data_IF_399256396987
#
_entry.id   IF_399256396987
#
_cell.length_a   1.000
_cell.length_b   1.000
_cell.length_c   1.000
_cell.angle_alpha   90.00
_cell.angle_beta   90.00
_cell.angle_gamma   90.00
#
_symmetry.space_group_name_H-M   'P 1'
#
loop_
_entity.id
_entity.type
_entity.pdbx_description
1 polymer ?
#
# COMPACT_ATOMS: atom_id res chain seq x y z
N UNK A 1 23.87 16.84 -3.34
CA UNK A 1 23.51 16.89 -4.47
C UNK A 1 22.65 17.58 -5.19
N UNK A 2 23.14 18.28 -6.05
CA UNK A 2 22.27 19.37 -6.74
C UNK A 2 21.89 18.35 -8.40
N UNK A 3 20.23 18.51 -8.11
CA UNK A 3 19.85 17.77 -9.14
C UNK A 3 19.23 18.57 -10.29
N UNK A 4 19.69 18.46 -11.54
CA UNK A 4 19.74 19.05 -12.62
C UNK A 4 18.15 18.79 -13.58
N UNK A 5 17.36 19.13 -13.87
CA UNK A 5 16.24 18.70 -14.83
C UNK A 5 16.23 19.87 -15.83
N UNK A 6 16.35 19.35 -17.22
CA UNK A 6 16.14 19.92 -18.37
C UNK A 6 14.84 19.46 -18.74
N UNK A 7 14.08 20.80 -18.99
CA UNK A 7 13.14 20.80 -19.79
C UNK A 7 12.48 21.74 -20.76
N UNK A 8 12.24 20.78 -22.03
CA UNK A 8 12.20 21.63 -23.35
C UNK A 8 10.69 22.30 -23.44
N UNK A 9 11.11 23.13 -23.69
CA UNK A 9 9.55 24.31 -24.00
C UNK A 9 9.52 24.93 -25.25
N UNK A 10 8.63 24.58 -26.44
CA UNK A 10 8.59 25.81 -27.60
C UNK A 10 8.48 27.22 -27.11
N UNK A 11 8.90 27.95 -27.85
CA UNK A 11 9.36 29.60 -27.51
C UNK A 11 7.61 30.18 -27.17
N UNK A 12 6.17 29.62 -27.79
CA UNK A 12 4.99 30.16 -26.61
C UNK A 12 4.71 29.54 -25.70
N UNK A 13 4.97 28.50 -25.32
CA UNK A 13 5.24 28.20 -23.91
C UNK A 13 5.74 28.40 -23.14
N UNK A 14 7.38 29.24 -23.34
CA UNK A 14 7.81 30.03 -22.55
C UNK A 14 7.48 31.37 -22.32
N UNK A 15 6.99 32.08 -23.34
CA UNK A 15 6.25 33.46 -23.08
C UNK A 15 5.17 33.27 -22.07
N UNK A 16 4.03 32.59 -22.59
CA UNK A 16 3.12 32.19 -21.60
C UNK A 16 3.65 31.91 -19.88
N UNK A 17 4.46 31.18 -19.82
CA UNK A 17 5.57 31.23 -18.52
C UNK A 17 6.31 32.47 -17.97
N UNK A 18 6.64 33.07 -19.19
CA UNK A 18 7.01 33.92 -18.59
C UNK A 18 6.32 35.36 -18.02
N UNK A 19 5.02 35.35 -18.89
CA UNK A 19 3.80 36.36 -18.34
C UNK A 19 3.30 36.28 -17.33
N UNK A 20 3.25 34.59 -16.86
CA UNK A 20 3.00 34.18 -15.51
C UNK A 20 3.20 34.74 -14.51
N UNK A 21 5.09 34.37 -14.45
CA UNK A 21 6.24 34.95 -13.63
C UNK A 21 5.94 36.03 -13.31
N UNK A 22 5.82 37.44 -14.09
CA UNK A 22 5.83 38.49 -13.96
C UNK A 22 4.66 38.72 -13.39
N UNK A 23 3.14 38.52 -13.30
CA UNK A 23 2.48 38.63 -12.31
C UNK A 23 2.29 38.21 -11.38
N UNK A 24 3.44 37.51 -10.49
CA UNK A 24 3.67 36.72 -9.69
C UNK A 24 5.01 37.56 -9.07
N UNK A 25 5.57 38.38 -10.00
CA UNK A 25 7.40 38.83 -9.58
C UNK A 25 8.13 37.58 -9.34
N UNK A 26 8.28 36.63 -10.25
CA UNK A 26 9.35 35.60 -10.06
C UNK A 26 9.84 35.21 -11.36
N UNK A 27 10.83 34.49 -11.16
CA UNK A 27 11.29 34.20 -12.24
C UNK A 27 10.87 32.97 -13.00
N UNK A 28 10.84 32.59 -14.51
CA UNK A 28 10.04 31.98 -14.79
C UNK A 28 10.36 30.71 -14.40
N UNK A 29 11.59 29.95 -13.93
CA UNK A 29 12.29 29.18 -13.69
C UNK A 29 11.70 28.58 -11.76
N UNK A 30 11.35 29.60 -11.09
CA UNK A 30 11.19 29.43 -9.79
C UNK A 30 9.99 29.25 -9.92
N UNK A 31 8.98 29.83 -10.56
CA UNK A 31 7.35 29.63 -10.97
C UNK A 31 7.24 28.06 -11.15
N UNK A 32 8.14 27.80 -12.44
CA UNK A 32 8.36 26.21 -13.10
C UNK A 32 8.40 25.18 -11.95
N UNK A 33 9.55 25.70 -10.81
CA UNK A 33 9.87 24.99 -10.01
C UNK A 33 8.67 24.96 -8.59
N UNK A 34 7.95 25.62 -8.50
CA UNK A 34 7.17 25.87 -7.42
C UNK A 34 5.68 24.57 -8.14
N UNK A 35 5.23 24.38 -9.50
CA UNK A 35 4.33 24.34 -9.97
C UNK A 35 4.78 22.66 -10.41
N UNK A 36 6.17 22.06 -10.10
CA UNK A 36 6.09 20.59 -10.01
C UNK A 36 6.46 20.23 -8.86
N UNK A 37 6.59 21.38 -8.11
CA UNK A 37 6.50 20.81 -6.56
C UNK A 37 5.28 20.73 -5.86
N UNK A 38 4.03 21.33 -6.83
CA UNK A 38 2.92 21.19 -6.18
C UNK A 38 2.69 19.55 -6.76
N UNK A 39 2.47 19.58 -7.94
CA UNK A 39 2.27 18.68 -8.66
C UNK A 39 2.78 17.45 -8.00
N UNK A 40 4.17 17.06 -7.21
CA UNK A 40 4.38 16.31 -6.37
C UNK A 40 3.60 15.44 -5.04
N UNK A 41 2.91 17.46 -4.65
CA UNK A 41 2.63 17.45 -2.68
C UNK A 41 0.92 16.62 -3.27
N UNK A 42 0.73 16.26 -4.68
CA UNK A 42 -0.36 14.79 -4.41
C UNK A 42 -0.02 13.76 -4.30
N UNK A 43 0.71 13.89 -3.01
CA UNK A 43 1.60 12.91 -2.25
C UNK A 43 0.72 11.49 -2.84
N UNK A 44 1.49 10.63 -3.21
CA UNK A 44 1.03 9.00 -3.10
C UNK A 44 0.49 9.19 -1.86
N UNK A 45 -0.92 8.52 -1.61
CA UNK A 45 -1.88 8.21 -0.26
C UNK A 45 -0.99 6.81 -0.03
N UNK A 46 -0.35 6.99 0.85
CA UNK A 46 0.20 5.36 1.38
C UNK A 46 -1.11 5.14 2.17
N UNK A 47 -1.28 4.39 0.61
CA UNK A 47 -2.61 3.29 0.77
C UNK A 47 -2.34 2.10 1.59
N UNK A 48 -2.71 2.33 3.13
CA UNK A 48 -2.43 0.88 4.00
C UNK A 48 -3.44 0.03 3.10
N UNK A 49 -2.26 -1.25 2.61
CA UNK A 49 -3.21 -2.27 2.30
C UNK A 49 -4.20 -2.82 3.17
N UNK A 50 -5.45 -2.69 2.43
CA UNK A 50 -6.44 -3.35 3.16
C UNK A 50 -5.87 -5.03 3.33
N UNK A 51 -6.69 -5.80 4.36
CA UNK A 51 -6.30 -6.70 4.51
C UNK A 51 -6.44 -8.13 3.75
N UNK A 52 -7.40 -7.57 2.66
CA UNK A 52 -7.66 -8.58 1.88
C UNK A 52 -6.37 -8.38 0.61
N UNK A 53 -6.01 -7.04 0.54
CA UNK A 53 -5.39 -6.73 -0.62
C UNK A 53 -3.63 -7.46 -0.06
N UNK A 54 -3.40 -7.10 1.02
CA UNK A 54 -2.03 -8.19 1.65
C UNK A 54 -2.33 -9.34 1.13
N UNK A 55 -3.15 -10.39 1.84
CA UNK A 55 -3.35 -11.35 0.86
C UNK A 55 -3.54 -11.96 -0.02
N UNK A 56 -3.88 -10.92 -1.32
CA UNK A 56 -3.68 -11.36 -2.48
C UNK A 56 -2.49 -11.03 -2.57
N UNK A 57 -1.50 -10.33 -2.13
CA UNK A 57 -0.36 -10.33 -2.33
C UNK A 57 0.32 -11.29 -2.06
N UNK A 58 0.15 -11.88 -1.02
CA UNK A 58 1.10 -12.80 -0.26
C UNK A 58 0.63 -13.96 -1.24
N UNK A 59 -0.66 -14.34 -1.78
CA UNK A 59 -1.09 -15.32 -2.40
C UNK A 59 -0.25 -15.27 -3.99
N UNK A 60 -0.30 -14.91 -4.54
CA UNK A 60 0.70 -14.08 -5.87
C UNK A 60 2.84 -14.26 -5.27
N UNK A 61 2.81 -14.13 -4.23
CA UNK A 61 4.01 -14.36 -4.16
C UNK A 61 4.54 -15.42 -3.62
N UNK A 62 3.50 -16.49 -3.19
CA UNK A 62 3.28 -17.93 -3.08
C UNK A 62 3.15 -18.68 -1.99
N UNK A 63 3.36 -17.40 -0.91
CA UNK A 63 3.34 -17.52 0.42
C UNK A 63 2.54 -17.93 1.40
N UNK A 64 0.76 -17.59 0.68
CA UNK A 64 -0.53 -18.22 0.36
C UNK A 64 -0.54 -19.27 -0.54
N UNK A 65 -0.89 -20.71 0.00
CA UNK A 65 -1.56 -21.72 -0.96
C UNK A 65 -3.30 -20.94 -1.18
N UNK A 66 -3.61 -20.58 -0.76
CA UNK A 66 -5.41 -20.38 -0.93
C UNK A 66 -5.66 -19.00 -0.52
N UNK A 67 -6.49 -18.12 -1.15
CA UNK A 67 -7.38 -17.00 -0.65
C UNK A 67 -8.42 -16.95 0.01
N UNK A 68 -8.77 -16.87 1.38
CA UNK A 68 -10.30 -17.50 1.97
C UNK A 68 -11.03 -16.25 1.28
N UNK A 69 -11.93 -17.34 1.12
CA UNK A 69 -13.64 -16.95 0.57
C UNK A 69 -14.48 -16.93 1.06
N UNK A 70 -15.33 -15.24 1.55
CA UNK A 70 -16.17 -15.29 2.34
C UNK A 70 -17.37 -15.67 2.22
N UNK A 71 -17.64 -16.83 3.23
CA UNK A 71 -18.60 -18.31 3.74
C UNK A 71 -18.94 -17.79 5.12
N UNK A 72 -20.02 -17.58 5.67
CA UNK A 72 -20.40 -18.01 7.28
C UNK A 72 -19.90 -19.46 6.88
N UNK A 73 -19.35 -19.45 8.85
CA UNK A 73 -19.24 -20.55 8.99
C UNK A 73 -20.53 -21.32 9.59
N UNK A 74 -20.32 -22.93 9.91
CA UNK A 74 -21.40 -22.78 10.56
C UNK A 74 -21.18 -23.31 11.73
N UNK A 75 -22.55 -23.54 12.09
CA UNK A 75 -22.36 -23.49 14.41
C UNK A 75 -21.07 -24.37 14.94
N UNK A 76 -21.21 -25.58 14.14
CA UNK A 76 -19.30 -26.53 14.50
C UNK A 76 -18.28 -25.69 13.94
N UNK A 77 -18.25 -25.43 13.16
CA UNK A 77 -16.83 -24.51 12.52
C UNK A 77 -16.72 -23.12 13.60
N UNK A 78 -17.82 -23.03 14.16
CA UNK A 78 -17.75 -21.87 14.86
C UNK A 78 -17.34 -22.35 16.76
N UNK A 79 -17.63 -23.61 17.00
CA UNK A 79 -17.28 -23.82 18.06
C UNK A 79 -16.25 -24.44 18.24
N UNK A 80 -15.87 -24.97 17.19
CA UNK A 80 -14.41 -25.48 16.93
C UNK A 80 -12.93 -24.89 17.01
N UNK A 81 -13.29 -23.24 15.83
CA UNK A 81 -12.41 -22.16 16.09
C UNK A 81 -12.36 -21.76 17.67
N UNK A 82 -13.62 -22.02 18.44
CA UNK A 82 -13.50 -20.95 19.89
C UNK A 82 -13.12 -22.04 20.30
N UNK A 83 -12.74 -23.32 20.21
CA UNK A 83 -12.04 -24.60 20.57
C UNK A 83 -10.56 -24.31 20.57
N UNK A 84 -10.17 -23.86 19.34
CA UNK A 84 -8.62 -24.22 18.85
C UNK A 84 -7.95 -22.11 19.36
N UNK A 85 -8.66 -21.04 19.49
CA UNK A 85 -8.27 -20.25 19.92
C UNK A 85 -7.74 -20.00 21.16
N UNK A 86 -8.92 -20.77 21.89
CA UNK A 86 -8.20 -20.91 23.61
C UNK A 86 -7.14 -21.84 23.90
N UNK A 87 -6.74 -23.24 23.08
CA UNK A 87 -5.66 -23.61 23.28
C UNK A 87 -4.90 -22.96 22.35
N UNK A 88 -4.75 -22.01 21.36
CA UNK A 88 -3.49 -21.53 21.10
C UNK A 88 -3.62 -19.75 21.71
N UNK A 89 -4.50 -19.69 22.36
CA UNK A 89 -3.91 -18.26 23.51
C UNK A 89 -3.23 -18.45 24.94
N UNK A 90 -2.43 -19.70 25.01
CA UNK A 90 -1.25 -19.91 25.47
C UNK A 90 0.16 -19.38 25.58
N UNK A 91 0.70 -18.71 26.49
CA UNK A 91 1.73 -17.89 26.77
C UNK A 91 3.21 -18.94 25.43
N UNK A 92 3.13 -20.16 25.56
CA UNK A 92 3.75 -21.40 24.50
C UNK A 92 3.64 -20.92 22.97
N UNK A 93 5.30 -20.70 22.57
CA UNK A 93 5.13 -20.18 21.57
C UNK A 93 4.55 -21.67 20.55
N UNK A 94 4.49 -21.33 19.37
CA UNK A 94 3.64 -22.49 18.31
C UNK A 94 4.89 -23.06 18.21
N UNK A 95 6.32 -23.11 18.00
CA UNK A 95 7.27 -23.94 17.54
C UNK A 95 7.20 -25.04 18.73
N UNK A 96 7.29 -24.75 20.42
CA UNK A 96 7.18 -25.59 21.53
C UNK A 96 5.51 -26.60 21.33
N UNK A 97 4.08 -25.80 20.01
CA UNK A 97 3.19 -26.73 20.48
C UNK A 97 3.25 -27.98 19.71
N UNK A 98 2.69 -29.10 20.35
CA UNK A 98 2.86 -30.41 20.00
C UNK A 98 1.10 -30.66 19.08
N UNK A 99 0.87 -30.28 17.76
CA UNK A 99 -0.06 -30.30 16.84
C UNK A 99 -0.64 -32.28 16.38
N UNK A 100 -0.62 -32.65 17.13
CA UNK A 100 -1.28 -33.83 16.90
C UNK A 100 -1.93 -33.97 15.76
N UNK A 101 -1.70 -34.44 14.51
CA UNK A 101 -2.38 -34.96 13.44
C UNK A 101 -3.76 -35.83 13.62
N UNK A 102 -4.56 -35.94 14.08
CA UNK A 102 -5.32 -36.89 14.20
C UNK A 102 -6.38 -36.85 13.32
N UNK A 103 -6.10 -37.43 12.19
CA UNK A 103 -6.49 -38.12 10.63
C UNK A 103 -8.62 -38.34 11.24
N UNK A 104 -8.57 -38.57 9.51
CA UNK A 104 -9.87 -38.23 9.52
C UNK A 104 -10.78 -39.56 10.13
N UNK A 105 -12.06 -39.36 11.40
CA UNK A 105 -12.94 -40.30 11.88
C UNK A 105 -13.78 -40.20 10.95
#
# INVERSE_FOLDING_TARGET
MAYQMIVTLSDQEYHLLALEASKSGKQPEMLLRDMIRSLQATSKEQHLMTGRELAEKLYREGVLLNLATPRQLTPDEHSERGRLAHLFASDTPASEMVIEDRGPY
#
